data_IF_947863607362
#
_entry.id   IF_947863607362
#
_cell.length_a   1.000
_cell.length_b   1.000
_cell.length_c   1.000
_cell.angle_alpha   90.00
_cell.angle_beta   90.00
_cell.angle_gamma   90.00
#
_symmetry.space_group_name_H-M   'P 1'
#
loop_
_entity.id
_entity.type
_entity.pdbx_description
1 polymer ?
#
# COMPACT_ATOMS: atom_id res chain seq x y z
N UNK A 1 24.36 -35.30 -5.49
CA UNK A 1 24.77 -33.98 -5.87
C UNK A 1 25.92 -33.85 -7.42
N UNK A 2 26.44 -35.02 -7.94
CA UNK A 2 26.67 -35.20 -9.52
C UNK A 2 25.78 -34.69 -10.56
N UNK A 3 24.35 -35.04 -10.31
CA UNK A 3 23.48 -34.55 -10.92
C UNK A 3 23.37 -32.75 -10.92
N UNK A 4 23.66 -32.24 -10.18
CA UNK A 4 23.44 -30.78 -10.63
C UNK A 4 24.95 -29.76 -10.90
N UNK A 5 25.65 -30.44 -10.52
CA UNK A 5 27.06 -30.00 -11.03
C UNK A 5 26.92 -30.69 -12.59
N UNK A 6 26.65 -31.20 -13.22
CA UNK A 6 26.64 -32.04 -14.39
C UNK A 6 25.47 -31.11 -14.85
N UNK A 7 24.44 -30.81 -14.70
CA UNK A 7 23.27 -29.93 -15.22
C UNK A 7 23.67 -28.34 -15.71
N UNK A 8 24.64 -27.80 -14.20
CA UNK A 8 25.24 -26.53 -14.30
C UNK A 8 26.39 -26.25 -15.57
N UNK A 9 27.34 -27.75 -15.50
CA UNK A 9 28.04 -27.46 -16.88
C UNK A 9 27.76 -27.63 -17.62
N UNK A 10 26.73 -28.68 -18.27
CA UNK A 10 25.87 -28.78 -19.59
C UNK A 10 25.09 -27.29 -19.84
N UNK A 11 24.96 -26.76 -18.59
CA UNK A 11 24.19 -25.37 -19.33
C UNK A 11 25.05 -23.98 -19.16
N UNK A 12 26.07 -24.50 -18.20
CA UNK A 12 27.09 -23.54 -19.08
C UNK A 12 27.93 -23.75 -20.12
N UNK A 13 28.01 -24.69 -20.77
CA UNK A 13 28.99 -25.22 -21.99
C UNK A 13 28.11 -24.90 -23.10
N UNK A 14 26.75 -25.39 -23.19
CA UNK A 14 26.03 -25.38 -24.25
C UNK A 14 25.34 -24.56 -24.67
N UNK A 15 24.80 -23.47 -23.41
CA UNK A 15 23.81 -22.63 -24.02
C UNK A 15 24.78 -20.88 -23.18
N UNK A 16 25.98 -20.81 -22.48
CA UNK A 16 26.52 -19.66 -22.14
C UNK A 16 27.64 -19.99 -23.36
N UNK A 17 28.43 -20.64 -23.92
CA UNK A 17 29.38 -20.73 -24.75
C UNK A 17 28.53 -20.04 -26.25
N UNK A 18 27.92 -20.91 -26.31
CA UNK A 18 26.82 -20.78 -27.96
C UNK A 18 26.95 -19.64 -27.64
N UNK A 19 26.16 -18.90 -26.86
CA UNK A 19 25.74 -17.57 -27.04
C UNK A 19 26.89 -16.78 -27.07
N UNK A 20 28.19 -17.27 -26.64
CA UNK A 20 29.20 -16.08 -26.97
C UNK A 20 29.86 -16.12 -27.91
N UNK A 21 29.31 -17.41 -29.00
CA UNK A 21 30.04 -16.86 -30.22
C UNK A 21 29.06 -16.21 -31.29
N UNK A 22 27.38 -16.82 -31.18
CA UNK A 22 26.21 -16.16 -31.74
C UNK A 22 26.39 -14.24 -31.87
N UNK A 23 26.67 -13.91 -30.28
CA UNK A 23 27.03 -12.46 -29.95
C UNK A 23 28.47 -11.85 -30.47
N UNK A 24 29.53 -12.96 -30.71
CA UNK A 24 30.38 -12.02 -31.83
C UNK A 24 30.26 -11.93 -33.28
N UNK A 25 29.40 -12.72 -33.55
CA UNK A 25 28.86 -12.40 -35.44
C UNK A 25 27.55 -11.82 -35.48
N UNK A 26 27.04 -11.38 -34.12
CA UNK A 26 25.97 -10.75 -34.75
C UNK A 26 26.42 -9.05 -33.61
N UNK A 27 26.79 -8.03 -33.76
CA UNK A 27 26.99 -7.15 -32.91
C UNK A 27 25.46 -6.48 -32.67
N UNK A 28 24.11 -6.85 -32.84
CA UNK A 28 23.09 -6.39 -32.79
C UNK A 28 22.30 -7.28 -31.51
N UNK A 29 22.62 -8.28 -31.34
CA UNK A 29 22.53 -8.89 -29.97
C UNK A 29 23.08 -8.83 -29.06
N UNK A 30 24.03 -7.69 -28.78
CA UNK A 30 25.25 -7.56 -27.78
C UNK A 30 23.99 -6.39 -27.51
N UNK A 31 23.73 -5.66 -28.17
CA UNK A 31 22.61 -4.42 -27.68
C UNK A 31 21.82 -4.41 -27.00
N UNK A 32 20.84 -5.47 -27.83
CA UNK A 32 19.18 -6.66 -27.52
C UNK A 32 20.32 -7.11 -25.82
N UNK A 33 21.61 -8.13 -25.52
CA UNK A 33 21.25 -8.39 -24.27
C UNK A 33 21.78 -7.51 -23.27
N UNK A 34 22.23 -6.26 -23.61
CA UNK A 34 23.01 -4.85 -22.67
C UNK A 34 21.35 -4.52 -22.03
N UNK A 35 20.62 -4.04 -23.31
CA UNK A 35 19.12 -3.86 -23.07
C UNK A 35 18.71 -5.30 -21.91
N UNK A 36 18.12 -6.15 -22.25
CA UNK A 36 17.68 -7.23 -21.25
C UNK A 36 18.11 -7.59 -19.82
N UNK A 37 19.92 -6.95 -20.07
CA UNK A 37 20.28 -7.06 -18.25
C UNK A 37 20.00 -5.75 -17.85
N UNK A 38 19.63 -4.87 -18.60
CA UNK A 38 19.62 -3.55 -17.66
C UNK A 38 17.80 -3.47 -17.60
N UNK A 39 17.37 -4.39 -18.01
CA UNK A 39 15.78 -4.11 -17.84
C UNK A 39 15.52 -4.70 -16.81
N UNK A 40 16.38 -6.13 -16.48
CA UNK A 40 16.25 -7.11 -15.60
C UNK A 40 16.91 -6.61 -13.89
N UNK A 41 17.68 -6.02 -14.04
CA UNK A 41 18.68 -5.15 -13.31
C UNK A 41 17.55 -3.85 -12.72
N UNK A 42 16.99 -3.17 -13.52
CA UNK A 42 16.27 -2.05 -13.27
C UNK A 42 15.12 -2.93 -12.18
N UNK A 43 14.29 -4.18 -12.72
CA UNK A 43 13.28 -4.87 -12.11
C UNK A 43 13.86 -5.34 -11.02
N UNK A 44 14.94 -5.72 -10.61
CA UNK A 44 15.33 -6.45 -9.55
C UNK A 44 15.53 -5.02 -8.63
N UNK A 45 16.03 -4.03 -8.61
CA UNK A 45 16.56 -3.01 -7.96
C UNK A 45 15.44 -2.31 -7.51
N UNK A 46 13.90 -2.51 -8.35
CA UNK A 46 12.81 -1.34 -8.15
C UNK A 46 12.17 -2.49 -7.17
N UNK A 47 12.32 -3.98 -7.55
CA UNK A 47 11.66 -5.30 -6.24
C UNK A 47 12.25 -4.75 -4.65
N UNK A 48 13.84 -5.03 -4.99
CA UNK A 48 14.26 -4.56 -3.55
C UNK A 48 14.47 -3.40 -2.96
N UNK A 49 14.17 -2.38 -3.50
CA UNK A 49 13.85 -0.92 -2.61
C UNK A 49 12.57 -1.32 -2.30
N UNK A 50 11.31 -1.73 -3.24
CA UNK A 50 10.09 -1.94 -2.55
C UNK A 50 10.10 -2.25 -1.19
N UNK A 51 10.69 -3.78 -1.12
CA UNK A 51 10.77 -4.75 -0.18
C UNK A 51 11.59 -4.10 0.94
N UNK A 52 12.83 -3.42 1.05
CA UNK A 52 13.87 -2.78 2.16
C UNK A 52 13.40 -2.40 3.28
N UNK A 53 11.98 -1.76 3.19
CA UNK A 53 11.74 -1.61 4.62
C UNK A 53 10.08 -1.98 5.47
N UNK A 54 10.26 -3.74 4.91
CA UNK A 54 8.88 -4.59 5.49
C UNK A 54 9.06 -5.17 5.74
N UNK A 55 8.42 -6.47 6.68
CA UNK A 55 8.50 -7.44 7.20
C UNK A 55 9.42 -8.70 6.51
N UNK A 56 8.84 -8.59 5.18
CA UNK A 56 9.15 -9.30 3.86
C UNK A 56 10.68 -9.58 3.84
N UNK A 57 11.50 -8.36 4.16
CA UNK A 57 12.83 -8.18 4.49
C UNK A 57 13.73 -8.78 5.61
N UNK A 58 13.31 -8.76 6.46
CA UNK A 58 13.14 -9.35 7.53
C UNK A 58 13.62 -11.60 7.22
N UNK A 59 12.51 -11.93 6.58
CA UNK A 59 11.85 -13.53 5.85
C UNK A 59 12.73 -13.49 5.28
N UNK A 60 13.31 -12.45 4.34
CA UNK A 60 14.42 -12.64 3.19
C UNK A 60 15.83 -12.81 3.52
N UNK A 61 16.49 -12.21 4.61
CA UNK A 61 17.58 -12.53 5.39
C UNK A 61 17.51 -13.69 6.28
N UNK A 62 16.48 -14.21 6.47
CA UNK A 62 16.25 -15.41 7.42
C UNK A 62 16.15 -16.68 6.22
N UNK A 63 15.97 -16.72 5.13
CA UNK A 63 16.28 -17.33 3.91
C UNK A 63 17.51 -17.05 3.56
N UNK A 64 17.92 -16.40 3.31
CA UNK A 64 19.60 -16.32 2.70
C UNK A 64 20.63 -16.55 4.19
N UNK A 65 20.32 -16.46 5.35
CA UNK A 65 21.25 -17.59 6.33
C UNK A 65 21.02 -18.71 6.19
N UNK A 66 19.82 -19.51 6.32
CA UNK A 66 19.04 -20.67 5.71
C UNK A 66 20.15 -21.37 4.72
N UNK A 67 19.98 -20.68 3.55
CA UNK A 67 20.58 -21.37 2.07
C UNK A 67 22.23 -21.49 2.22
N UNK A 68 22.60 -20.36 3.28
CA UNK A 68 24.48 -20.55 3.26
C UNK A 68 24.25 -21.59 4.36
N UNK A 69 23.56 -21.67 5.61
CA UNK A 69 23.94 -22.41 6.84
C UNK A 69 23.59 -24.18 5.98
N UNK A 70 23.06 -24.34 4.97
CA UNK A 70 22.51 -25.79 4.39
C UNK A 70 23.74 -26.32 3.48
N UNK A 71 24.46 -25.28 2.48
CA UNK A 71 25.31 -25.07 1.55
C UNK A 71 26.82 -25.34 2.29
N UNK A 72 27.40 -24.78 3.56
CA UNK A 72 28.26 -25.15 4.47
C UNK A 72 27.94 -26.08 5.24
N UNK A 73 26.89 -26.54 5.62
CA UNK A 73 26.52 -27.94 5.79
C UNK A 73 27.25 -29.12 5.58
N UNK A 74 26.81 -29.22 4.07
CA UNK A 74 27.10 -30.25 3.03
C UNK A 74 28.70 -29.98 2.78
N UNK A 75 28.84 -29.10 2.81
CA UNK A 75 30.71 -28.63 2.49
C UNK A 75 31.38 -29.32 3.53
N UNK A 76 30.86 -29.02 4.94
CA UNK A 76 31.88 -29.64 6.21
C UNK A 76 31.35 -31.18 6.56
N UNK A 77 30.71 -31.63 5.44
CA UNK A 77 30.12 -32.93 5.86
C UNK A 77 29.14 -33.33 6.55
N UNK A 78 28.45 -32.74 7.40
CA UNK A 78 27.74 -32.68 8.13
C UNK A 78 26.20 -32.98 7.31
N UNK A 79 26.60 -34.64 7.36
CA UNK A 79 25.25 -35.39 6.63
C UNK A 79 23.79 -35.31 7.58
N UNK A 80 23.73 -34.90 8.96
CA UNK A 80 22.48 -35.30 9.59
C UNK A 80 22.11 -33.92 9.60
N UNK A 81 22.83 -32.95 10.03
CA UNK A 81 22.43 -31.15 9.27
C UNK A 81 22.34 -30.95 8.29
N UNK A 82 22.97 -31.44 7.47
CA UNK A 82 22.66 -30.96 5.96
C UNK A 82 21.20 -31.30 5.13
N UNK A 83 20.87 -33.06 5.89
CA UNK A 83 19.36 -33.29 5.78
C UNK A 83 18.81 -32.47 6.06
N UNK A 84 18.43 -32.32 7.62
CA UNK A 84 17.63 -31.44 8.57
C UNK A 84 17.22 -30.28 7.30
N UNK A 85 18.53 -29.57 7.40
CA UNK A 85 18.28 -28.07 6.57
C UNK A 85 17.60 -28.23 5.71
N UNK A 86 18.12 -29.13 4.43
CA UNK A 86 17.37 -29.44 3.51
C UNK A 86 15.84 -29.40 3.27
N UNK A 87 15.50 -30.51 4.53
CA UNK A 87 14.32 -30.24 4.69
C UNK A 87 13.11 -29.68 4.98
N UNK A 88 14.21 -28.94 6.47
CA UNK A 88 13.32 -27.15 6.31
C UNK A 88 13.36 -26.43 4.99
N UNK A 89 14.24 -26.49 3.77
CA UNK A 89 14.36 -25.37 3.15
C UNK A 89 12.99 -26.24 2.33
N UNK A 90 12.86 -27.71 2.12
CA UNK A 90 11.36 -28.13 0.92
C UNK A 90 10.36 -27.66 1.50
N UNK A 91 10.20 -27.63 2.58
CA UNK A 91 9.11 -27.83 3.12
C UNK A 91 8.35 -26.00 3.28
N UNK A 92 9.65 -25.36 3.88
CA UNK A 92 9.41 -24.31 4.33
C UNK A 92 9.30 -23.17 3.24
N UNK A 93 9.43 -22.97 1.91
CA UNK A 93 8.79 -22.63 0.97
C UNK A 93 7.40 -22.72 0.57
N UNK A 94 6.93 -23.90 0.98
CA UNK A 94 5.19 -24.04 1.22
C UNK A 94 4.63 -23.58 1.86
N UNK A 95 5.27 -23.42 3.27
CA UNK A 95 4.93 -22.91 4.53
C UNK A 95 4.78 -21.02 4.04
N UNK A 96 5.86 -20.74 3.76
CA UNK A 96 6.14 -19.65 3.23
C UNK A 96 5.00 -19.08 2.37
N UNK A 97 4.74 -19.79 1.33
CA UNK A 97 3.51 -19.30 0.21
C UNK A 97 2.31 -19.24 1.01
N UNK A 98 1.79 -19.60 2.17
CA UNK A 98 0.74 -20.13 2.99
C UNK A 98 0.55 -18.65 3.91
N UNK A 99 2.16 -18.57 4.47
CA UNK A 99 2.48 -17.36 5.35
C UNK A 99 1.80 -15.97 4.18
N UNK A 100 2.63 -15.84 3.31
CA UNK A 100 2.37 -14.68 2.22
C UNK A 100 1.29 -14.62 1.91
N UNK A 101 0.08 -15.69 1.87
CA UNK A 101 -0.76 -15.49 0.80
C UNK A 101 -1.93 -14.49 1.10
N UNK A 102 -2.03 -13.62 2.42
CA UNK A 102 -3.07 -12.46 2.33
C UNK A 102 -1.79 -11.34 1.96
N UNK A 103 -1.11 -11.04 1.99
CA UNK A 103 0.48 -10.13 1.12
C UNK A 103 -0.02 -9.84 -0.21
N UNK A 104 -0.16 -11.71 -0.64
CA UNK A 104 0.37 -11.66 -2.14
C UNK A 104 -1.13 -11.31 -2.99
N UNK A 105 -2.22 -11.65 -2.28
CA UNK A 105 -3.41 -11.47 -2.35
C UNK A 105 -3.75 -9.69 -2.52
N UNK A 106 -3.42 -8.99 -1.00
CA UNK A 106 -3.23 -7.71 -1.34
C UNK A 106 -2.74 -7.12 -2.99
N UNK A 107 -1.75 -7.26 -3.23
CA UNK A 107 -0.87 -7.13 -4.08
C UNK A 107 -1.54 -6.88 -5.31
N UNK A 108 -1.94 -8.47 -5.55
CA UNK A 108 -2.72 -8.85 -6.79
C UNK A 108 -4.24 -7.73 -6.54
N UNK A 109 -4.58 -7.54 -5.46
CA UNK A 109 -6.12 -6.42 -5.98
C UNK A 109 -6.03 -5.30 -6.17
N UNK A 110 -4.37 -4.59 -5.62
CA UNK A 110 -3.88 -3.19 -5.85
C UNK A 110 -3.12 -3.10 -7.38
N UNK A 111 -2.61 -3.93 -7.73
CA UNK A 111 -2.55 -3.97 -8.63
C UNK A 111 -3.65 -4.34 -10.48
N UNK A 112 -4.69 -4.85 -9.84
CA UNK A 112 -5.97 -5.10 -10.68
C UNK A 112 -6.41 -3.77 -10.61
N UNK A 113 -6.94 -3.46 -8.91
CA UNK A 113 -8.09 -2.15 -9.11
C UNK A 113 -7.30 -0.66 -9.88
N UNK A 114 -5.85 -0.95 -10.00
CA UNK A 114 -4.94 0.82 -10.82
C UNK A 114 -5.69 0.76 -11.92
N UNK A 115 -6.16 -0.50 -12.84
CA UNK A 115 -5.87 -0.26 -14.13
C UNK A 115 -7.23 -0.15 -14.83
N UNK A 116 -8.31 0.20 -14.29
CA UNK A 116 -9.57 0.10 -14.70
C UNK A 116 -10.62 1.11 -14.32
N UNK A 117 -9.98 1.28 -12.79
CA UNK A 117 -10.75 2.59 -11.93
C UNK A 117 -10.62 4.35 -12.82
N UNK A 118 -9.02 3.97 -12.84
CA UNK A 118 -8.72 6.10 -13.59
C UNK A 118 -9.18 5.95 -14.75
N UNK A 119 -9.96 5.53 -15.82
CA UNK A 119 -10.86 5.09 -16.55
C UNK A 119 -11.92 5.59 -16.68
N UNK A 120 -12.51 5.69 -15.41
CA UNK A 120 -14.20 5.79 -15.03
C UNK A 120 -13.96 7.17 -14.01
N UNK A 121 -13.11 7.65 -13.58
CA UNK A 121 -12.97 8.50 -12.29
C UNK A 121 -12.57 10.00 -12.97
N UNK A 122 -12.34 10.33 -14.19
CA UNK A 122 -12.78 11.40 -14.70
C UNK A 122 -13.35 12.68 -14.41
N UNK A 123 -14.65 12.26 -14.09
CA UNK A 123 -15.59 13.02 -14.10
C UNK A 123 -16.09 13.88 -12.18
N UNK A 124 -15.19 13.56 -11.32
CA UNK A 124 -15.18 13.86 -9.75
C UNK A 124 -14.08 14.78 -9.59
N UNK A 125 -13.86 15.56 -10.27
CA UNK A 125 -12.94 16.53 -9.92
C UNK A 125 -12.95 17.80 -9.05
N UNK A 126 -14.30 18.13 -9.65
CA UNK A 126 -14.93 19.83 -8.69
C UNK A 126 -15.33 19.06 -7.57
N UNK A 127 -15.69 18.22 -7.32
CA UNK A 127 -16.52 17.49 -5.77
C UNK A 127 -15.29 17.85 -4.86
N UNK A 128 -14.04 17.56 -4.98
CA UNK A 128 -12.92 16.95 -4.23
C UNK A 128 -12.75 17.91 -3.52
N UNK A 129 -12.64 19.21 -3.72
CA UNK A 129 -12.46 20.66 -2.88
C UNK A 129 -13.37 20.86 -2.20
N UNK A 130 -14.60 20.84 -2.65
CA UNK A 130 -16.07 20.84 -2.19
C UNK A 130 -16.29 19.84 -0.52
N UNK A 131 -15.08 18.28 -0.77
CA UNK A 131 -15.46 17.54 0.03
C UNK A 131 -14.86 17.46 1.25
N UNK A 132 -13.50 18.11 1.02
CA UNK A 132 -12.25 18.03 2.03
C UNK A 132 -12.85 19.71 2.85
N UNK A 133 -13.54 20.67 1.97
CA UNK A 133 -13.56 21.62 2.93
C UNK A 133 -15.05 21.73 3.57
N UNK A 134 -15.86 20.40 3.64
CA UNK A 134 -16.98 20.29 4.02
C UNK A 134 -16.62 19.82 5.86
N UNK A 135 -15.78 18.55 5.37
CA UNK A 135 -14.74 17.87 6.78
C UNK A 135 -14.44 18.63 7.40
N UNK A 136 -13.55 19.68 7.05
CA UNK A 136 -12.58 20.61 7.81
C UNK A 136 -13.57 21.43 8.47
N UNK A 137 -14.44 21.93 8.45
CA UNK A 137 -16.20 22.51 8.68
C UNK A 137 -16.45 21.78 9.63
N UNK A 138 -16.83 20.40 9.68
CA UNK A 138 -17.13 19.53 10.56
C UNK A 138 -16.23 19.11 11.65
N UNK A 139 -14.87 18.99 11.08
CA UNK A 139 -14.01 18.39 12.47
C UNK A 139 -13.93 19.60 13.50
N UNK A 140 -13.74 20.88 12.99
CA UNK A 140 -13.43 22.08 13.70
C UNK A 140 -15.12 22.51 14.49
N UNK A 141 -16.12 22.12 14.00
CA UNK A 141 -17.52 22.68 14.78
C UNK A 141 -17.59 21.44 15.74
N UNK A 142 -17.25 19.91 15.92
CA UNK A 142 -17.17 19.13 16.57
C UNK A 142 -16.29 19.02 17.46
N UNK A 143 -15.00 19.83 17.46
CA UNK A 143 -13.66 19.49 17.86
C UNK A 143 -14.33 20.79 19.39
N UNK A 144 -14.72 22.08 18.64
CA UNK A 144 -15.34 23.04 19.02
C UNK A 144 -16.27 22.64 20.34
N UNK A 145 -16.85 21.86 20.16
CA UNK A 145 -18.22 21.50 20.96
C UNK A 145 -17.63 19.98 21.52
N UNK A 146 -16.28 20.04 21.86
CA UNK A 146 -15.74 18.84 22.41
C UNK A 146 -16.51 17.62 22.06
N UNK A 147 -17.07 17.40 21.02
CA UNK A 147 -17.35 15.99 20.17
C UNK A 147 -16.09 15.41 19.49
N UNK A 148 -15.88 13.70 20.04
CA UNK A 148 -14.90 12.93 19.48
C UNK A 148 -15.59 12.56 18.18
N UNK A 149 -14.73 12.51 17.03
CA UNK A 149 -15.26 12.19 15.46
C UNK A 149 -13.23 11.84 14.98
N UNK A 150 -13.51 10.96 14.28
CA UNK A 150 -12.58 9.44 13.64
C UNK A 150 -13.07 9.25 11.77
N UNK A 151 -12.38 9.91 11.46
CA UNK A 151 -12.59 10.20 9.38
C UNK A 151 -11.71 9.95 9.02
N UNK A 152 -11.63 8.88 8.24
CA UNK A 152 -10.63 8.28 7.44
C UNK A 152 -11.07 8.37 6.11
N UNK A 153 -10.40 8.86 5.38
CA UNK A 153 -9.64 9.28 3.67
C UNK A 153 -9.23 7.81 3.45
N UNK A 154 -10.03 7.13 2.52
CA UNK A 154 -9.27 5.95 1.64
C UNK A 154 -8.34 6.26 0.22
N UNK A 155 -7.37 5.83 0.24
CA UNK A 155 -6.67 6.56 -1.24
C UNK A 155 -6.18 4.87 -1.91
N UNK A 156 -5.17 4.94 -1.81
CA UNK A 156 -4.72 3.80 -2.85
C UNK A 156 -5.33 2.41 -2.62
N UNK A 157 -4.85 2.30 -1.76
CA UNK A 157 -5.51 0.85 -0.41
C UNK A 157 -6.51 0.50 -0.06
N UNK A 158 -7.54 -0.46 -0.71
CA UNK A 158 -8.79 -0.26 -0.45
C UNK A 158 -8.68 -0.45 1.22
N UNK A 159 -10.18 -0.01 2.01
CA UNK A 159 -10.55 0.17 3.11
C UNK A 159 -11.87 -0.89 3.15
N UNK A 160 -12.45 -1.51 2.34
CA UNK A 160 -13.67 -2.27 1.68
C UNK A 160 -14.06 -3.18 2.93
N UNK A 161 -12.60 -4.08 3.43
CA UNK A 161 -12.92 -4.86 4.54
C UNK A 161 -13.19 -3.84 5.88
N UNK A 162 -12.67 -2.61 6.23
CA UNK A 162 -12.99 -2.16 6.93
C UNK A 162 -14.18 -1.49 7.09
N UNK A 163 -14.73 -0.73 5.86
CA UNK A 163 -15.86 -0.38 5.93
C UNK A 163 -17.32 -1.48 6.14
N UNK A 164 -17.12 -2.56 6.00
CA UNK A 164 -18.18 -3.90 6.01
C UNK A 164 -18.14 -4.10 8.09
N UNK A 165 -17.45 -3.58 8.44
CA UNK A 165 -17.66 -3.31 10.08
C UNK A 165 -18.42 -2.71 10.32
N UNK A 166 -18.92 -1.32 10.03
CA UNK A 166 -19.65 -0.42 9.87
C UNK A 166 -21.29 -0.58 9.22
N UNK A 167 -21.90 0.38 9.41
CA UNK A 167 -23.02 0.94 8.64
C UNK A 167 -22.75 1.42 7.35
N UNK A 168 -23.09 1.26 6.03
CA UNK A 168 -23.22 1.43 4.97
C UNK A 168 -24.25 2.51 4.65
N UNK A 169 -23.83 3.89 4.59
CA UNK A 169 -24.42 5.10 4.22
C UNK A 169 -24.53 5.58 3.15
N UNK A 170 -23.51 5.65 2.07
CA UNK A 170 -23.39 6.03 0.96
C UNK A 170 -23.59 7.10 0.01
N UNK A 171 -23.64 8.25 1.18
CA UNK A 171 -23.75 9.54 0.86
C UNK A 171 -23.18 10.06 0.15
N UNK A 172 -23.27 11.78 -0.08
CA UNK A 172 -22.09 12.69 -0.44
C UNK A 172 -21.95 13.59 0.71
N UNK A 173 -20.23 13.92 0.88
CA UNK A 173 -19.94 14.40 2.06
C UNK A 173 -20.53 15.67 2.90
N UNK A 174 -21.21 16.09 3.33
CA UNK A 174 -21.77 17.51 4.29
C UNK A 174 -21.79 17.55 6.02
N UNK A 175 -21.14 18.88 5.95
CA UNK A 175 -20.75 19.39 7.44
C UNK A 175 -22.06 18.80 8.31
N UNK A 176 -23.17 18.72 8.16
CA UNK A 176 -24.56 18.25 8.59
C UNK A 176 -24.55 17.00 9.06
N UNK A 177 -24.21 16.27 7.88
CA UNK A 177 -24.32 14.87 8.19
C UNK A 177 -23.02 14.25 8.89
N UNK A 178 -21.70 14.29 8.66
CA UNK A 178 -21.08 14.03 9.58
C UNK A 178 -21.18 14.67 11.31
N UNK A 179 -21.79 15.59 11.43
CA UNK A 179 -21.92 16.14 12.74
C UNK A 179 -22.95 15.03 12.87
N UNK A 180 -23.93 14.73 12.47
CA UNK A 180 -25.50 13.66 13.01
C UNK A 180 -24.58 12.72 13.12
N UNK A 181 -23.82 12.04 12.38
CA UNK A 181 -22.98 10.69 12.78
C UNK A 181 -22.63 11.20 13.63
N UNK A 182 -21.97 11.61 14.36
CA UNK A 182 -20.56 11.77 15.76
C UNK A 182 -21.54 12.23 16.43
N UNK A 183 -23.22 12.44 16.80
CA UNK A 183 -23.94 13.05 18.12
C UNK A 183 -23.84 11.77 18.86
N UNK A 184 -23.44 11.87 20.48
CA UNK A 184 -22.77 11.01 21.50
C UNK A 184 -24.17 10.81 21.69
N UNK A 185 -24.16 9.11 21.75
CA UNK A 185 -25.38 8.46 22.60
C UNK A 185 -26.20 7.77 21.30
N UNK A 186 -25.45 7.77 20.28
CA UNK A 186 -26.92 7.66 18.99
C UNK A 186 -25.81 6.52 18.24
N UNK A 187 -26.02 5.44 17.62
CA UNK A 187 -25.94 4.29 17.08
C UNK A 187 -24.69 4.24 15.97
N UNK A 188 -24.60 5.55 15.07
CA UNK A 188 -23.53 5.29 14.44
C UNK A 188 -22.20 6.57 15.20
N UNK A 189 -22.38 7.11 16.05
CA UNK A 189 -21.22 7.99 16.52
C UNK A 189 -19.88 6.95 17.05
N UNK A 190 -20.11 5.76 17.50
CA UNK A 190 -18.92 4.82 17.79
C UNK A 190 -18.11 4.29 16.89
N UNK A 191 -16.93 4.53 16.61
CA UNK A 191 -16.42 3.89 15.86
C UNK A 191 -15.98 4.93 14.45
N UNK A 192 -14.98 4.64 13.45
CA UNK A 192 -14.80 5.68 12.55
C UNK A 192 -15.57 6.34 10.98
N UNK A 193 -15.92 6.78 10.51
CA UNK A 193 -16.44 7.33 9.13
C UNK A 193 -15.42 6.89 8.13
N UNK A 194 -15.53 6.22 7.37
CA UNK A 194 -14.65 6.10 6.11
C UNK A 194 -15.29 7.19 4.57
N UNK A 195 -14.33 7.47 4.08
CA UNK A 195 -14.50 8.94 2.84
C UNK A 195 -13.82 8.09 1.86
N UNK A 196 -14.37 7.60 1.04
CA UNK A 196 -13.96 7.21 -0.72
C UNK A 196 -14.66 8.03 -1.81
N UNK A 197 -13.57 8.34 -3.01
CA UNK A 197 -14.34 8.92 -3.96
C UNK A 197 -14.59 10.51 -3.25
N UNK A 198 -14.89 11.13 -2.65
CA UNK A 198 -16.19 12.14 -2.00
C UNK A 198 -17.12 12.02 -1.44
N UNK A 199 -17.39 10.88 -0.86
CA UNK A 199 -18.45 9.94 -0.68
C UNK A 199 -18.20 9.72 0.65
N UNK A 200 -18.88 9.49 1.82
CA UNK A 200 -19.17 8.79 2.74
C UNK A 200 -19.97 7.54 2.85
N UNK A 201 -19.04 6.50 2.16
CA UNK A 201 -18.93 4.99 1.70
C UNK A 201 -19.70 4.27 3.64
N UNK A 202 -19.31 4.43 4.71
CA UNK A 202 -19.62 3.48 6.01
C UNK A 202 -19.29 4.96 7.05
N UNK A 203 -19.99 4.33 7.96
CA UNK A 203 -19.88 5.09 9.37
C UNK A 203 -20.06 3.83 10.61
N UNK A 204 -19.57 4.10 11.70
CA UNK A 204 -19.54 3.22 12.77
C UNK A 204 -18.62 1.95 12.33
N UNK A 205 -17.49 2.56 11.87
CA UNK A 205 -16.50 1.28 11.42
C UNK A 205 -15.48 1.10 12.29
N UNK A 206 -14.81 -0.01 12.65
CA UNK A 206 -14.53 -0.70 13.43
C UNK A 206 -12.72 -0.84 13.14
N UNK A 207 -11.77 0.22 13.15
CA UNK A 207 -10.20 0.40 12.90
C UNK A 207 -9.61 -0.60 13.94
N UNK A 208 -8.32 -0.86 13.54
CA UNK A 208 -7.23 -1.56 14.62
C UNK A 208 -6.85 -0.86 15.21
N UNK A 209 -6.17 -0.89 16.37
CA UNK A 209 -5.96 -0.71 17.04
C UNK A 209 -4.34 -0.76 17.41
N UNK A 210 -3.32 0.55 17.69
CA UNK A 210 -1.87 0.37 17.48
C UNK A 210 -1.30 -0.42 18.64
N UNK A 211 -0.41 -1.45 18.69
CA UNK A 211 -0.19 -1.75 19.60
C UNK A 211 1.58 -1.37 20.42
N UNK A 212 1.87 0.47 19.68
CA UNK A 212 2.36 0.92 20.35
C UNK A 212 2.57 1.33 22.03
N UNK A 213 2.93 0.94 22.58
CA UNK A 213 2.92 1.29 24.52
C UNK A 213 3.05 2.36 24.60
N UNK A 214 3.92 3.17 24.12
CA UNK A 214 4.98 4.55 24.38
C UNK A 214 4.20 5.19 23.87
N UNK A 215 2.45 5.91 23.98
CA UNK A 215 1.97 6.42 23.23
C UNK A 215 1.58 7.47 24.54
N UNK A 216 1.96 8.40 24.36
CA UNK A 216 1.07 9.83 25.09
C UNK A 216 -0.37 9.50 25.60
N UNK A 217 -0.36 9.84 27.27
CA UNK A 217 -1.71 9.35 27.75
C UNK A 217 -3.05 10.35 27.52
N UNK A 218 -2.78 11.50 26.80
CA UNK A 218 -3.55 12.25 26.31
C UNK A 218 -4.33 11.62 24.88
N UNK A 219 -3.84 10.42 24.53
CA UNK A 219 -4.39 9.91 23.30
C UNK A 219 -5.70 8.17 23.59
N UNK A 220 -6.61 9.25 23.81
CA UNK A 220 -7.87 8.36 24.24
C UNK A 220 -7.92 7.15 22.92
N UNK A 221 -8.86 6.39 22.65
CA UNK A 221 -9.26 5.13 21.72
C UNK A 221 -9.33 5.49 20.30
N UNK A 222 -9.64 6.41 19.89
CA UNK A 222 -9.86 6.97 18.91
C UNK A 222 -8.65 7.54 18.19
N UNK A 223 -7.75 8.03 19.36
CA UNK A 223 -6.58 8.21 18.78
C UNK A 223 -5.31 6.94 18.41
N UNK A 224 -5.38 6.22 18.92
CA UNK A 224 -5.36 5.08 19.13
C UNK A 224 -5.37 3.81 17.81
N UNK A 225 -6.83 4.33 17.74
CA UNK A 225 -7.41 3.56 16.08
C UNK A 225 -6.60 4.03 14.99
N UNK A 226 -7.02 5.37 15.27
CA UNK A 226 -6.42 6.31 14.07
C UNK A 226 -4.70 5.97 13.84
N UNK A 227 -3.90 5.81 14.61
CA UNK A 227 -2.34 5.34 14.66
C UNK A 227 -2.66 3.93 14.13
N UNK A 228 -3.22 3.10 14.21
CA UNK A 228 -2.84 1.74 14.08
C UNK A 228 -3.79 1.15 12.57
N UNK A 229 -4.93 2.07 12.16
CA UNK A 229 -5.19 2.00 11.36
C UNK A 229 -4.10 2.45 9.72
N UNK A 230 -3.42 3.91 10.60
CA UNK A 230 -2.04 4.68 9.37
C UNK A 230 -1.53 3.91 9.60
N UNK A 231 -1.25 2.72 10.25
CA UNK A 231 0.36 1.98 10.15
C UNK A 231 0.00 0.61 9.14
N UNK A 232 -1.40 0.12 9.04
CA UNK A 232 -1.29 -0.49 8.21
C UNK A 232 -2.15 -0.28 6.87
N UNK A 233 -2.27 1.26 6.35
CA UNK A 233 -2.70 1.76 5.30
C UNK A 233 -1.99 2.95 4.49
N UNK A 234 -2.34 3.30 3.72
CA UNK A 234 -2.17 4.89 3.21
C UNK A 234 -3.30 5.57 3.26
N UNK A 235 -3.90 5.31 4.05
CA UNK A 235 -4.98 6.48 4.46
C UNK A 235 -4.72 7.77 5.38
N UNK A 236 -5.15 8.98 4.99
CA UNK A 236 -5.13 10.19 5.92
C UNK A 236 -6.30 9.99 6.91
N UNK A 237 -5.78 10.10 8.41
CA UNK A 237 -7.08 10.38 8.94
C UNK A 237 -6.87 11.46 9.72
N UNK A 238 -8.49 11.66 10.27
CA UNK A 238 -8.75 12.97 11.06
C UNK A 238 -9.25 12.68 12.29
N UNK A 239 -8.75 13.29 13.51
CA UNK A 239 -9.41 12.96 15.00
C UNK A 239 -9.80 14.27 15.42
N UNK A 240 -10.55 14.10 15.99
CA UNK A 240 -11.53 15.58 17.00
C UNK A 240 -11.35 14.64 18.58
N UNK A 241 -10.22 15.54 18.98
CA UNK A 241 -10.40 15.31 20.79
C UNK A 241 -11.49 15.22 21.39
N UNK A 242 -12.63 14.52 22.13
CA UNK A 242 -13.53 14.43 22.66
C UNK A 242 -13.38 15.37 24.39
N UNK A 243 -11.86 14.85 24.60
CA UNK A 243 -10.92 15.77 26.24
C UNK A 243 -10.84 16.92 25.77
N UNK A 244 -9.50 17.19 25.04
CA UNK A 244 -9.35 18.48 24.69
C UNK A 244 -9.49 19.05 23.29
N UNK A 245 -10.76 19.06 22.80
CA UNK A 245 -11.39 20.25 22.24
C UNK A 245 -10.35 19.98 20.47
N UNK A 246 -8.74 19.28 20.73
CA UNK A 246 -7.89 19.40 19.44
C UNK A 246 -8.16 18.82 18.11
N UNK A 247 -8.05 18.87 17.18
CA UNK A 247 -7.94 18.50 15.97
C UNK A 247 -6.37 17.59 15.70
N UNK A 248 -6.25 16.26 15.42
CA UNK A 248 -5.05 15.94 14.66
C UNK A 248 -4.93 15.16 13.65
N UNK A 249 -3.79 15.04 12.78
CA UNK A 249 -3.68 14.30 11.78
C UNK A 249 -3.01 13.19 11.47
N UNK A 250 -3.31 11.92 11.40
CA UNK A 250 -2.59 10.88 11.37
C UNK A 250 -2.16 10.15 9.98
N UNK A 251 -0.95 10.16 9.92
CA UNK A 251 -0.50 9.26 9.02
C UNK A 251 0.69 8.64 8.64
N UNK A 252 0.52 7.56 8.00
CA UNK A 252 1.38 6.76 8.21
C UNK A 252 2.14 6.18 9.37
N UNK A 253 1.51 6.10 10.58
CA UNK A 253 1.91 5.95 11.92
C UNK A 253 2.38 7.19 12.80
N UNK A 254 2.27 8.15 11.93
CA UNK A 254 2.87 9.56 12.60
C UNK A 254 1.63 10.31 12.73
N UNK A 255 1.14 11.17 14.25
CA UNK A 255 0.31 12.03 14.50
C UNK A 255 0.98 13.16 14.24
N UNK A 256 0.02 14.16 13.80
CA UNK A 256 0.15 15.73 14.06
C UNK A 256 -0.57 16.15 14.65
N UNK A 257 -0.65 16.94 16.56
CA UNK A 257 -2.07 17.25 16.94
C UNK A 257 -1.82 18.66 16.92
N UNK A 258 -3.23 18.99 17.41
CA UNK A 258 -3.15 20.46 17.45
C UNK A 258 -3.04 21.11 16.18
N UNK A 259 -3.45 20.96 14.69
CA UNK A 259 -3.21 21.63 13.81
C UNK A 259 -4.45 22.17 13.44
N UNK A 260 -4.11 23.23 12.70
CA UNK A 260 -5.12 24.55 12.49
C UNK A 260 -5.85 24.51 11.36
N UNK A 261 -6.87 24.92 11.26
CA UNK A 261 -7.67 24.64 10.29
C UNK A 261 -7.53 25.19 8.80
N UNK A 262 -7.02 25.65 8.60
CA UNK A 262 -6.05 26.34 7.41
C UNK A 262 -4.75 25.22 7.45
N UNK A 263 -4.05 24.80 8.23
CA UNK A 263 -2.97 23.53 7.70
C UNK A 263 -3.27 22.36 7.58
N UNK A 264 -4.86 22.31 7.90
CA UNK A 264 -5.38 20.90 8.30
C UNK A 264 -5.67 20.84 6.71
N UNK A 265 -6.62 21.68 6.39
CA UNK A 265 -7.28 21.76 4.63
C UNK A 265 -6.20 21.72 3.47
N UNK A 266 -5.36 22.62 3.90
CA UNK A 266 -3.75 22.89 3.09
C UNK A 266 -3.46 21.21 2.64
N UNK A 267 -3.23 20.57 3.92
CA UNK A 267 -2.64 19.32 4.06
C UNK A 267 -3.27 17.69 3.55
N UNK A 268 -4.92 18.51 3.73
CA UNK A 268 -6.10 17.29 2.72
C UNK A 268 -6.13 17.44 1.81
N UNK A 269 -6.13 18.46 1.03
CA UNK A 269 -5.57 19.16 -0.36
C UNK A 269 -4.65 18.47 -1.01
N UNK A 270 -3.37 18.74 -0.53
CA UNK A 270 -2.17 18.27 -1.31
C UNK A 270 -1.99 16.43 -1.09
N UNK A 271 -2.56 15.70 -0.29
CA UNK A 271 -2.87 14.46 -0.18
C UNK A 271 -3.38 13.77 -0.50
N UNK A 272 -4.76 14.52 -0.93
CA UNK A 272 -6.00 13.67 -0.92
C UNK A 272 -5.89 13.94 -2.64
N UNK A 273 -5.69 14.77 -3.20
CA UNK A 273 -5.38 15.13 -4.79
C UNK A 273 -4.48 14.72 -5.19
N UNK A 274 -4.81 13.55 -6.09
CA UNK A 274 -3.93 12.59 -6.91
C UNK A 274 -3.12 13.37 -7.70
N UNK A 275 -1.69 13.01 -8.05
CA UNK A 275 -1.08 13.58 -8.83
C UNK A 275 -1.29 14.24 -10.04
N UNK A 276 -1.65 15.36 -10.10
CA UNK A 276 -2.14 16.31 -11.79
C UNK A 276 -1.10 15.71 -12.59
N UNK A 277 0.31 15.61 -12.25
CA UNK A 277 1.25 15.44 -13.27
C UNK A 277 1.09 13.68 -14.15
N UNK A 278 0.50 13.09 -13.45
CA UNK A 278 0.48 11.66 -14.09
C UNK A 278 -0.93 12.14 -15.19
N UNK A 279 -2.12 12.52 -14.67
CA UNK A 279 -2.85 12.95 -15.34
C UNK A 279 -3.33 13.22 -16.34
N UNK A 280 -2.36 14.55 -16.68
CA UNK A 280 -1.71 15.25 -17.51
C UNK A 280 -1.26 14.97 -18.78
N UNK A 281 -0.26 13.77 -18.04
CA UNK A 281 0.32 12.79 -19.03
C UNK A 281 -0.44 11.89 -19.98
N UNK A 282 -1.45 11.57 -19.25
CA UNK A 282 -2.25 9.97 -20.04
C UNK A 282 -3.15 10.96 -20.74
N UNK A 283 -4.14 12.27 -20.76
CA UNK A 283 -4.79 13.67 -21.22
C UNK A 283 -4.10 13.95 -22.65
N UNK A 284 -2.43 13.82 -22.69
CA UNK A 284 -1.94 14.52 -23.72
C UNK A 284 -1.95 13.16 -25.02
N UNK A 285 -1.92 11.63 -24.06
CA UNK A 285 -1.36 10.58 -25.01
C UNK A 285 -2.87 9.96 -25.72
N UNK A 286 -4.00 10.01 -24.83
CA UNK A 286 -5.14 9.38 -25.63
C UNK A 286 -5.89 10.37 -26.79
N UNK A 287 -5.84 11.43 -27.30
CA UNK A 287 -5.90 11.82 -28.45
C UNK A 287 -4.87 11.52 -29.74
N UNK A 288 -3.19 11.01 -29.50
CA UNK A 288 -2.70 10.48 -30.20
C UNK A 288 -3.16 9.24 -30.44
N UNK A 289 -3.48 7.96 -28.99
CA UNK A 289 -3.63 6.55 -29.78
C UNK A 289 -5.10 6.75 -30.25
N UNK A 290 -5.80 7.08 -29.85
CA UNK A 290 -7.47 7.43 -30.72
C UNK A 290 -7.26 7.47 -32.27
N UNK A 291 -6.27 9.11 -32.65
CA UNK A 291 -5.91 9.35 -34.12
C UNK A 291 -5.19 8.01 -34.99
N UNK A 292 -4.52 7.40 -33.97
CA UNK A 292 -3.62 6.37 -34.44
C UNK A 292 -4.57 4.69 -35.10
N UNK A 293 -6.01 4.88 -34.04
CA UNK A 293 -6.35 3.76 -34.29
C UNK A 293 -7.45 4.00 -35.25
N UNK A 294 -8.17 5.42 -35.49
CA UNK A 294 -8.77 5.55 -36.45
C UNK A 294 -8.53 6.00 -37.74
N UNK A 295 -6.97 5.70 -38.07
CA UNK A 295 -6.41 5.58 -39.42
C UNK A 295 -5.89 4.22 -40.03
N UNK A 296 -6.69 3.00 -39.40
CA UNK A 296 -6.69 2.14 -39.83
C UNK A 296 -7.62 1.13 -40.19
N UNK A 297 -8.85 1.60 -40.77
CA UNK A 297 -9.87 1.42 -41.28
C UNK A 297 -9.95 2.39 -42.51
#
# INVERSE_FOLDING_TARGET
>A
MRTIQESFEVFFNEKILSYFEILRAYPIKILMLVIDLSIVAFLIFKLVKAVKNTRAMQLFKGIVILIIATELSGFLGLDILHYILSSVMTYGVMVMIVIFQPELRKTLEQIGSKGIRDIFDIENQVDQTTCVDEVVKAIYKMASEKVGALIVFEKDMSLAEIAHTGVTIDSQVSCELLRNIFVPDTPLHDGAVIIKNNRIVAASCILPITDKENLDRQYGTRHRAAIGMSEQSDAVIVVASEETGTVSLVINGKIISKVSEETLRKELKRRLERDDKQIKSIKQIKPQIMARIGKKN
#
